data_IF_724779588081
#
_entry.id   IF_724779588081
#
_cell.length_a   1.000
_cell.length_b   1.000
_cell.length_c   1.000
_cell.angle_alpha   90.00
_cell.angle_beta   90.00
_cell.angle_gamma   90.00
#
_symmetry.space_group_name_H-M   'P 1'
#
loop_
_entity.id
_entity.type
_entity.pdbx_description
1 polymer ?
#
# COMPACT_ATOMS: atom_id res chain seq x y z
N UNK A 1 2.67 34.32 3.72
CA UNK A 1 3.57 34.90 3.03
C UNK A 1 2.81 36.22 3.10
N UNK A 2 3.68 37.26 2.99
CA UNK A 2 3.57 38.62 3.44
C UNK A 2 3.04 39.37 1.94
N UNK A 3 3.69 38.16 0.82
CA UNK A 3 3.08 39.54 -0.90
C UNK A 3 2.74 37.99 -1.00
N UNK A 4 2.21 38.13 -2.73
CA UNK A 4 1.55 37.06 -4.13
C UNK A 4 3.21 37.20 -4.63
N UNK A 5 3.61 35.58 -4.59
CA UNK A 5 4.49 34.96 -5.47
C UNK A 5 3.77 34.69 -6.42
N UNK A 6 4.85 34.59 -7.50
CA UNK A 6 4.10 34.23 -9.01
C UNK A 6 5.33 33.11 -9.26
N UNK A 7 4.80 32.67 -10.45
CA UNK A 7 5.28 30.83 -11.12
C UNK A 7 6.38 32.01 -11.80
N UNK A 8 8.13 32.01 -11.77
CA UNK A 8 9.09 32.59 -12.89
C UNK A 8 9.88 33.58 -11.14
N UNK A 9 9.17 33.79 -10.22
CA UNK A 9 10.15 34.70 -9.16
C UNK A 9 10.93 33.50 -8.31
N UNK A 10 12.07 34.39 -8.35
CA UNK A 10 13.61 33.68 -7.79
C UNK A 10 13.43 34.05 -6.24
N UNK A 11 13.43 33.36 -5.85
CA UNK A 11 13.18 33.13 -3.80
C UNK A 11 14.20 32.41 -3.56
N UNK A 12 14.98 33.14 -2.51
CA UNK A 12 16.17 32.52 -1.89
C UNK A 12 15.61 32.47 -0.01
N UNK A 13 15.70 31.39 0.11
CA UNK A 13 15.84 30.54 1.54
C UNK A 13 17.03 30.85 2.87
N UNK A 14 16.89 31.71 3.71
CA UNK A 14 18.21 31.63 4.73
C UNK A 14 17.36 30.54 5.98
N UNK A 15 17.76 29.72 6.88
CA UNK A 15 17.85 29.09 7.43
C UNK A 15 18.33 29.06 8.84
N UNK A 16 17.84 29.66 10.21
CA UNK A 16 18.09 29.88 11.33
C UNK A 16 17.56 28.38 12.55
N UNK A 17 18.46 28.11 13.57
CA UNK A 17 18.06 27.09 14.47
C UNK A 17 17.65 27.98 15.94
N UNK A 18 16.03 27.95 15.67
CA UNK A 18 15.46 28.85 16.86
C UNK A 18 16.06 28.41 18.29
N UNK A 19 15.20 26.73 18.89
CA UNK A 19 15.08 26.36 19.97
C UNK A 19 15.94 24.50 19.32
N UNK A 20 16.56 23.95 20.32
CA UNK A 20 16.61 22.73 20.77
C UNK A 20 16.03 22.76 22.26
N UNK A 21 14.74 21.76 22.24
CA UNK A 21 14.22 21.08 23.87
C UNK A 21 15.18 20.49 24.71
N UNK A 22 14.80 20.54 25.81
CA UNK A 22 15.66 19.42 26.93
C UNK A 22 15.18 18.35 26.18
N UNK A 23 15.52 17.00 26.95
CA UNK A 23 15.33 15.79 26.34
C UNK A 23 13.81 15.63 26.88
N UNK A 24 13.25 15.11 25.88
CA UNK A 24 12.25 14.47 26.57
C UNK A 24 11.77 12.73 25.42
N UNK A 25 10.98 11.83 26.80
CA UNK A 25 10.55 10.64 26.46
C UNK A 25 9.45 10.79 25.96
N UNK A 26 9.29 10.24 24.47
CA UNK A 26 8.10 10.01 23.71
C UNK A 26 7.50 8.80 23.38
N UNK A 27 6.27 8.31 22.33
CA UNK A 27 6.13 7.05 22.21
C UNK A 27 7.18 6.56 21.18
N UNK A 28 7.63 7.07 20.56
CA UNK A 28 8.38 6.87 19.57
C UNK A 28 10.06 6.77 20.05
N UNK A 29 10.21 7.34 21.05
CA UNK A 29 11.80 7.57 21.22
C UNK A 29 12.10 8.68 22.57
N UNK A 30 13.20 8.69 23.12
CA UNK A 30 13.62 10.07 23.45
C UNK A 30 14.33 10.52 22.79
N UNK A 31 14.23 11.91 22.62
CA UNK A 31 15.08 13.02 21.99
C UNK A 31 14.49 14.50 22.38
N UNK A 32 15.12 15.63 21.19
CA UNK A 32 15.08 16.76 21.36
C UNK A 32 13.87 17.32 20.40
N UNK A 33 12.92 17.89 20.62
CA UNK A 33 12.30 19.32 19.29
C UNK A 33 13.70 20.25 18.99
N UNK A 34 13.24 20.28 17.57
CA UNK A 34 14.74 20.79 16.78
C UNK A 34 14.04 21.70 16.13
N UNK A 35 13.70 23.37 16.55
CA UNK A 35 12.76 24.40 15.80
C UNK A 35 13.79 25.24 14.97
N UNK A 36 13.75 25.15 13.85
CA UNK A 36 13.92 26.28 13.10
C UNK A 36 12.82 27.28 12.22
N UNK A 37 13.51 28.43 11.67
CA UNK A 37 12.87 29.56 10.98
C UNK A 37 13.47 29.20 10.08
N UNK A 38 12.52 29.36 8.76
CA UNK A 38 13.54 29.54 7.32
C UNK A 38 12.67 30.99 6.90
N UNK A 39 13.51 31.63 6.57
CA UNK A 39 13.17 33.23 6.06
C UNK A 39 13.34 33.37 4.36
N UNK A 40 12.18 33.42 3.62
CA UNK A 40 12.25 33.57 2.10
C UNK A 40 12.11 34.75 1.98
N UNK A 41 13.16 34.85 1.04
CA UNK A 41 13.34 36.54 0.04
C UNK A 41 13.33 36.32 -1.40
N UNK A 42 12.58 37.99 -1.27
CA UNK A 42 12.86 37.90 -3.37
C UNK A 42 14.25 38.29 -3.76
N UNK A 43 14.27 38.54 -5.15
CA UNK A 43 15.77 38.74 -5.83
C UNK A 43 16.39 39.88 -5.11
N UNK A 44 15.33 41.31 -4.85
CA UNK A 44 15.95 41.92 -3.96
C UNK A 44 16.29 42.16 -2.49
N UNK A 45 16.12 41.18 -2.18
CA UNK A 45 16.45 40.61 -0.74
C UNK A 45 15.04 41.35 0.27
N UNK A 46 14.07 41.18 -0.12
CA UNK A 46 13.12 41.70 0.63
C UNK A 46 12.20 40.49 1.51
N UNK A 47 11.97 40.61 2.53
CA UNK A 47 11.27 39.05 3.23
C UNK A 47 9.84 39.38 2.26
N UNK A 48 9.56 38.19 1.73
CA UNK A 48 8.25 37.65 1.30
C UNK A 48 7.57 36.62 2.06
N UNK A 49 7.96 36.41 2.74
CA UNK A 49 7.58 34.79 4.00
C UNK A 49 8.81 34.02 4.91
N UNK A 50 8.15 33.83 6.01
CA UNK A 50 8.89 32.74 6.79
C UNK A 50 7.48 31.43 7.36
N UNK A 51 8.65 30.53 7.92
CA UNK A 51 8.33 29.16 8.17
C UNK A 51 8.95 28.75 9.48
N UNK A 52 8.39 28.42 10.60
CA UNK A 52 8.65 27.74 11.66
C UNK A 52 8.15 26.49 11.44
N UNK A 53 9.63 25.48 11.63
CA UNK A 53 9.41 23.76 11.39
C UNK A 53 10.08 23.11 12.47
N UNK A 54 9.18 22.60 13.29
CA UNK A 54 9.24 21.60 14.06
C UNK A 54 9.66 20.05 13.87
N UNK A 55 10.57 19.57 14.31
CA UNK A 55 11.00 18.29 14.06
C UNK A 55 11.60 17.45 15.36
N UNK A 56 10.90 16.21 15.36
CA UNK A 56 11.58 15.44 16.63
C UNK A 56 12.82 14.51 15.99
N UNK A 57 13.81 15.21 16.74
CA UNK A 57 14.99 13.86 16.25
C UNK A 57 15.32 13.25 18.15
N UNK A 58 15.12 11.93 17.45
CA UNK A 58 15.16 10.77 18.63
C UNK A 58 15.77 9.58 18.36
N UNK A 59 16.29 8.68 19.29
CA UNK A 59 16.93 7.14 19.11
C UNK A 59 15.76 6.54 19.23
N UNK A 60 15.90 5.89 17.88
CA UNK A 60 14.73 4.74 17.99
C UNK A 60 14.99 3.41 19.15
N UNK A 61 13.98 3.16 19.10
CA UNK A 61 13.84 2.13 20.46
C UNK A 61 13.66 2.63 21.75
N UNK A 62 14.10 3.45 22.08
CA UNK A 62 13.95 3.78 23.47
C UNK A 62 12.59 5.14 23.66
N UNK A 63 11.26 4.59 23.16
CA UNK A 63 10.23 5.35 23.57
C UNK A 63 9.71 4.07 24.39
N UNK A 64 8.54 5.11 24.85
CA UNK A 64 7.82 4.09 25.84
C UNK A 64 6.99 2.87 25.19
N UNK A 65 7.47 1.77 25.10
CA UNK A 65 6.68 0.52 24.92
C UNK A 65 6.22 0.22 25.69
N UNK A 66 4.96 0.29 25.31
CA UNK A 66 3.67 -0.70 25.66
C UNK A 66 4.32 -2.25 25.92
N UNK A 67 4.44 -2.54 26.74
CA UNK A 67 5.33 -3.96 26.71
C UNK A 67 4.64 -5.29 26.34
N UNK A 68 3.57 -5.42 25.24
CA UNK A 68 3.17 -6.23 24.88
C UNK A 68 2.85 -5.63 23.45
N UNK A 69 3.73 -6.84 22.56
CA UNK A 69 3.57 -6.05 20.90
C UNK A 69 1.56 -6.28 20.53
N UNK A 70 1.36 -5.19 19.66
CA UNK A 70 0.19 -4.56 19.41
C UNK A 70 -0.29 -6.00 18.65
N UNK A 71 -1.34 -6.93 19.87
CA UNK A 71 -2.29 -8.01 18.96
C UNK A 71 -1.92 -7.53 17.54
N UNK A 72 -1.63 -8.67 16.67
CA UNK A 72 -1.82 -7.98 15.11
C UNK A 72 -3.07 -8.08 14.73
N UNK A 73 -3.89 -7.03 14.24
CA UNK A 73 -5.61 -7.19 13.66
C UNK A 73 -5.67 -8.08 12.93
N UNK A 74 -6.68 -8.76 13.13
CA UNK A 74 -6.88 -9.48 11.62
C UNK A 74 -7.26 -8.89 10.20
N UNK A 75 -6.61 -9.45 9.04
CA UNK A 75 -6.83 -9.24 7.43
C UNK A 75 -8.23 -8.77 7.27
N UNK A 76 -8.10 -7.34 7.00
CA UNK A 76 -9.96 -7.28 6.12
C UNK A 76 -10.26 -8.12 5.51
N UNK A 77 -11.55 -8.34 5.72
CA UNK A 77 -12.19 -9.37 4.80
C UNK A 77 -12.35 -8.45 3.57
N UNK A 78 -12.76 -9.69 2.19
CA UNK A 78 -12.79 -8.86 1.02
C UNK A 78 -14.14 -7.99 0.79
N UNK A 79 -14.60 -7.48 0.53
CA UNK A 79 -15.94 -6.12 -0.01
C UNK A 79 -16.92 -7.61 -0.69
N UNK A 80 -17.55 -7.82 0.01
CA UNK A 80 -18.89 -9.07 -0.46
C UNK A 80 -20.11 -8.12 -1.40
N UNK A 81 -20.31 -8.96 -2.47
CA UNK A 81 -21.35 -8.60 -3.00
C UNK A 81 -21.91 -9.28 -4.01
N UNK A 82 -22.73 -9.22 -4.96
CA UNK A 82 -23.77 -10.37 -6.00
C UNK A 82 -22.74 -10.99 -6.68
N UNK A 83 -21.84 -10.21 -7.33
CA UNK A 83 -21.04 -10.31 -8.37
C UNK A 83 -19.42 -11.25 -7.86
N UNK A 84 -19.54 -11.45 -6.63
CA UNK A 84 -18.24 -11.75 -5.52
C UNK A 84 -18.71 -12.81 -5.06
N UNK A 85 -19.72 -12.93 -4.08
CA UNK A 85 -19.90 -13.36 -2.95
C UNK A 85 -19.73 -15.12 -3.33
N UNK A 86 -20.28 -15.76 -4.67
CA UNK A 86 -19.82 -16.86 -4.99
C UNK A 86 -18.33 -17.61 -4.66
N UNK A 87 -17.49 -16.36 -5.25
CA UNK A 87 -15.88 -16.55 -5.19
C UNK A 87 -15.60 -16.72 -4.22
N UNK A 88 -15.48 -16.00 -3.04
CA UNK A 88 -15.65 -16.08 -1.73
C UNK A 88 -15.87 -17.31 -0.71
N UNK A 89 -17.17 -17.43 -1.38
CA UNK A 89 -17.80 -18.97 -0.54
C UNK A 89 -16.91 -20.05 -1.18
N UNK A 90 -16.66 -20.11 -2.44
CA UNK A 90 -16.15 -21.39 -2.56
C UNK A 90 -14.01 -21.31 -1.96
N UNK A 91 -13.84 -20.41 -2.43
CA UNK A 91 -11.92 -20.14 -1.31
C UNK A 91 -12.31 -20.31 0.17
N UNK A 92 -13.51 -20.54 0.85
CA UNK A 92 -13.91 -20.55 2.51
C UNK A 92 -14.05 -22.17 2.20
N UNK A 93 -14.55 -22.76 1.10
CA UNK A 93 -14.90 -24.32 1.30
C UNK A 93 -13.32 -24.87 0.65
N UNK A 94 -12.51 -24.15 -0.07
CA UNK A 94 -11.00 -24.24 -0.39
C UNK A 94 -11.25 -24.84 -1.62
N UNK A 95 -11.54 -24.50 -2.32
CA UNK A 95 -12.11 -24.40 -3.95
C UNK A 95 -11.95 -22.96 -4.61
N UNK A 96 -11.22 -23.51 -5.52
CA UNK A 96 -10.94 -22.04 -6.68
C UNK A 96 -11.90 -22.32 -8.24
N UNK A 97 -12.54 -21.33 -7.82
CA UNK A 97 -13.40 -20.78 -8.85
C UNK A 97 -13.01 -19.71 -9.88
N UNK A 98 -13.35 -19.94 -11.34
CA UNK A 98 -13.23 -19.21 -12.33
C UNK A 98 -14.80 -18.50 -12.43
N UNK A 99 -15.11 -17.93 -13.27
CA UNK A 99 -16.17 -17.47 -13.50
C UNK A 99 -15.99 -18.04 -15.31
N UNK A 100 -17.62 -17.87 -15.58
CA UNK A 100 -17.53 -19.03 -17.30
C UNK A 100 -18.49 -18.05 -17.97
N UNK A 101 -18.56 -18.40 -18.88
CA UNK A 101 -19.63 -17.98 -19.86
C UNK A 101 -20.27 -18.77 -20.49
N UNK A 102 -21.79 -19.29 -20.06
CA UNK A 102 -22.67 -19.94 -20.91
C UNK A 102 -22.69 -20.09 -22.53
N UNK A 103 -22.56 -18.47 -22.72
CA UNK A 103 -22.85 -18.04 -24.37
C UNK A 103 -21.26 -18.43 -25.35
N UNK A 104 -20.28 -18.34 -24.49
CA UNK A 104 -19.11 -18.64 -24.93
C UNK A 104 -18.32 -19.32 -24.80
N UNK A 105 -18.58 -19.75 -23.63
CA UNK A 105 -17.29 -21.07 -22.21
C UNK A 105 -16.14 -20.01 -22.58
N UNK A 106 -16.06 -18.91 -22.40
CA UNK A 106 -14.96 -17.95 -22.20
C UNK A 106 -15.12 -17.86 -20.80
N UNK A 107 -13.66 -17.84 -19.78
CA UNK A 107 -13.54 -18.17 -18.40
C UNK A 107 -12.76 -16.52 -18.60
N UNK A 108 -12.94 -16.16 -17.28
CA UNK A 108 -12.50 -14.48 -16.98
C UNK A 108 -12.30 -14.59 -15.48
N UNK A 109 -11.52 -13.99 -15.28
CA UNK A 109 -10.92 -12.95 -13.56
C UNK A 109 -10.23 -12.25 -13.50
N UNK A 110 -10.57 -11.05 -12.41
CA UNK A 110 -12.08 -11.14 -11.71
C UNK A 110 -13.40 -11.13 -12.10
N UNK A 111 -14.15 -12.09 -11.18
CA UNK A 111 -15.39 -11.76 -11.27
C UNK A 111 -16.02 -10.55 -11.95
N UNK A 112 -17.23 -11.09 -13.01
CA UNK A 112 -17.34 -9.19 -13.66
C UNK A 112 -19.13 -9.55 -14.08
N UNK A 113 -19.75 -8.74 -13.83
CA UNK A 113 -21.10 -8.91 -13.99
C UNK A 113 -21.76 -9.42 -15.46
N UNK A 114 -20.98 -9.37 -16.64
CA UNK A 114 -20.89 -9.48 -17.65
C UNK A 114 -19.86 -10.14 -18.44
N UNK A 115 -19.78 -11.10 -19.35
CA UNK A 115 -18.65 -11.91 -20.18
C UNK A 115 -18.18 -10.54 -20.50
N UNK A 116 -16.22 -10.57 -20.67
CA UNK A 116 -15.75 -9.95 -20.97
C UNK A 116 -15.29 -9.95 -22.87
N UNK A 117 -15.77 -11.12 -23.27
CA UNK A 117 -15.24 -11.45 -24.67
C UNK A 117 -16.62 -11.61 -25.55
N UNK A 118 -18.42 -11.46 -24.69
CA UNK A 118 -19.21 -11.47 -25.48
C UNK A 118 -20.45 -10.69 -25.13
N UNK A 119 -20.57 -10.15 -24.34
CA UNK A 119 -21.42 -9.24 -23.27
C UNK A 119 -22.70 -10.18 -22.47
N UNK A 120 -22.59 -11.25 -22.35
CA UNK A 120 -23.53 -12.36 -22.24
C UNK A 120 -23.61 -12.18 -20.60
N UNK A 121 -24.65 -12.05 -19.83
CA UNK A 121 -25.21 -11.84 -18.40
C UNK A 121 -25.71 -13.64 -18.16
N UNK A 122 -25.17 -14.57 -18.85
CA UNK A 122 -24.98 -15.69 -18.81
C UNK A 122 -24.09 -16.65 -18.10
N UNK A 123 -24.12 -16.44 -16.64
CA UNK A 123 -22.78 -16.61 -16.44
C UNK A 123 -22.67 -18.00 -15.62
N UNK A 124 -21.69 -18.75 -15.13
CA UNK A 124 -21.25 -19.37 -14.63
C UNK A 124 -20.06 -19.84 -13.96
N UNK A 125 -19.76 -20.91 -13.48
CA UNK A 125 -18.76 -20.63 -12.76
C UNK A 125 -17.90 -22.38 -13.27
N UNK A 126 -16.29 -22.70 -13.03
CA UNK A 126 -15.93 -23.78 -12.83
C UNK A 126 -14.89 -23.86 -12.05
N UNK A 127 -14.64 -25.26 -11.62
CA UNK A 127 -13.49 -25.31 -10.29
C UNK A 127 -12.01 -25.67 -11.24
N UNK A 128 -10.71 -24.43 -10.70
CA UNK A 128 -9.71 -24.84 -10.93
C UNK A 128 -8.87 -25.52 -10.86
N UNK A 129 -7.80 -26.41 -11.21
CA UNK A 129 -6.92 -27.25 -11.14
C UNK A 129 -6.27 -26.87 -10.01
N UNK A 130 -6.34 -25.02 -9.60
CA UNK A 130 -4.77 -24.82 -8.68
C UNK A 130 -3.35 -24.81 -9.23
N UNK A 131 -3.70 -25.12 -10.29
CA UNK A 131 -2.16 -25.20 -10.83
C UNK A 131 -2.01 -23.61 -11.78
N UNK A 132 -0.80 -23.40 -11.90
CA UNK A 132 -0.41 -22.15 -12.52
C UNK A 132 0.94 -22.08 -12.78
N UNK A 133 0.99 -21.19 -13.52
CA UNK A 133 2.81 -20.05 -13.61
C UNK A 133 2.90 -18.83 -13.16
N UNK A 134 3.60 -18.61 -12.67
CA UNK A 134 3.99 -17.18 -12.27
C UNK A 134 4.72 -16.45 -13.38
N UNK A 135 3.66 -15.58 -13.64
CA UNK A 135 3.70 -14.33 -14.46
C UNK A 135 4.49 -13.12 -14.23
N UNK A 136 4.37 -12.83 -13.12
CA UNK A 136 4.98 -11.23 -12.82
C UNK A 136 4.84 -11.77 -11.40
N UNK A 137 6.04 -10.96 -10.25
CA UNK A 137 5.67 -10.19 -8.93
C UNK A 137 6.24 -9.31 -8.59
N UNK A 138 6.03 -8.87 -7.32
CA UNK A 138 6.38 -7.98 -7.25
C UNK A 138 6.56 -7.49 -5.17
N UNK A 139 7.63 -7.53 -4.96
CA UNK A 139 7.99 -6.70 -3.28
C UNK A 139 7.13 -5.57 -2.64
N UNK A 140 6.04 -5.68 -2.01
CA UNK A 140 5.46 -5.16 -1.36
C UNK A 140 6.17 -4.23 0.34
N UNK A 141 6.78 -3.32 0.10
CA UNK A 141 7.23 -2.80 1.42
C UNK A 141 6.80 -2.06 2.45
N UNK A 142 6.18 -1.03 1.49
CA UNK A 142 5.14 0.32 1.86
C UNK A 142 4.28 0.53 0.91
N UNK A 143 2.50 1.16 1.71
CA UNK A 143 2.65 1.49 2.92
C UNK A 143 2.60 0.15 4.26
N UNK A 144 3.06 0.37 4.96
CA UNK A 144 2.84 -1.28 5.75
C UNK A 144 1.67 -1.06 6.15
N UNK A 145 0.58 -1.96 6.35
CA UNK A 145 -0.63 -1.83 7.04
C UNK A 145 -0.76 -3.51 8.12
N UNK A 146 -1.31 -3.03 9.07
CA UNK A 146 -0.29 -3.95 10.42
C UNK A 146 -1.17 -5.39 10.47
N UNK A 147 -2.04 -5.22 9.64
CA UNK A 147 -2.66 -7.36 9.53
C UNK A 147 -1.91 -8.10 8.41
N UNK A 148 -0.69 -6.89 7.60
CA UNK A 148 0.09 -8.46 7.24
C UNK A 148 1.62 -8.41 7.62
N UNK A 149 2.13 -9.19 6.61
CA UNK A 149 3.70 -9.71 7.13
C UNK A 149 4.57 -8.86 6.12
N UNK A 150 5.54 -8.21 6.35
CA UNK A 150 6.60 -7.64 5.84
C UNK A 150 8.21 -8.22 5.51
N UNK A 151 8.55 -8.23 4.19
CA UNK A 151 8.01 -7.52 2.99
C UNK A 151 7.01 -8.90 2.57
N UNK A 152 6.19 -7.94 1.95
CA UNK A 152 4.69 -8.64 1.07
C UNK A 152 5.08 -9.35 -0.31
N UNK A 153 5.18 -10.38 -0.51
CA UNK A 153 4.87 -10.83 -2.06
C UNK A 153 3.68 -11.19 -2.42
N UNK A 154 3.51 -10.70 -3.73
CA UNK A 154 2.48 -9.98 -4.36
C UNK A 154 2.81 -10.88 -5.67
N UNK A 155 1.85 -11.58 -6.31
CA UNK A 155 2.48 -12.73 -7.33
C UNK A 155 0.94 -12.40 -8.76
N UNK A 156 1.30 -12.47 -9.95
CA UNK A 156 0.39 -12.51 -11.04
C UNK A 156 0.51 -14.16 -11.25
N UNK A 157 -0.19 -14.74 -11.12
CA UNK A 157 -0.12 -16.11 -11.65
C UNK A 157 -1.01 -16.42 -12.68
N UNK A 158 -0.33 -17.06 -13.75
CA UNK A 158 -1.56 -17.20 -15.12
C UNK A 158 -2.09 -19.28 -14.85
N UNK A 159 -3.28 -18.99 -14.69
CA UNK A 159 -3.71 -20.56 -14.12
C UNK A 159 -3.45 -21.15 -15.54
N UNK A 160 -3.90 -23.01 -15.15
CA UNK A 160 -3.79 -23.46 -16.04
C UNK A 160 -5.05 -23.37 -17.24
N UNK A 161 -5.92 -23.01 -16.41
CA UNK A 161 -7.06 -22.70 -17.50
C UNK A 161 -7.36 -21.20 -18.42
N UNK A 162 -5.85 -20.01 -18.28
CA UNK A 162 -5.37 -19.22 -19.40
C UNK A 162 -5.85 -18.10 -18.46
N UNK A 163 -6.71 -17.80 -17.50
CA UNK A 163 -6.74 -16.69 -16.29
C UNK A 163 -5.58 -16.50 -15.60
N UNK A 164 -5.70 -15.31 -15.51
CA UNK A 164 -4.72 -14.52 -14.64
C UNK A 164 -5.33 -14.26 -12.99
N UNK A 165 -4.53 -14.52 -12.08
CA UNK A 165 -4.78 -14.34 -10.67
C UNK A 165 -3.79 -13.52 -9.86
N UNK A 166 -4.41 -12.45 -8.87
CA UNK A 166 -3.22 -12.15 -8.28
C UNK A 166 -3.84 -12.76 -6.90
N UNK A 167 -2.26 -13.12 -6.24
CA UNK A 167 -2.18 -13.94 -4.77
C UNK A 167 -1.03 -13.43 -4.05
N UNK A 168 -1.09 -13.59 -3.18
CA UNK A 168 0.25 -13.34 -1.92
C UNK A 168 0.92 -14.64 -2.25
N UNK A 169 1.71 -14.41 -2.85
CA UNK A 169 3.01 -15.89 -2.80
C UNK A 169 3.97 -15.99 -1.31
N UNK A 170 3.44 -17.26 -1.04
CA UNK A 170 3.99 -17.87 0.80
C UNK A 170 5.04 -18.87 0.96
N UNK A 171 5.57 -19.31 1.41
CA UNK A 171 6.76 -20.16 1.76
C UNK A 171 8.02 -20.44 0.80
N UNK A 172 8.17 -19.88 0.36
CA UNK A 172 8.96 -19.13 -0.58
C UNK A 172 10.10 -17.30 -0.42
N UNK A 173 11.09 -17.84 -0.52
CA UNK A 173 12.01 -16.29 -0.08
C UNK A 173 12.17 -15.82 -1.43
N UNK A 174 12.34 -14.23 -1.37
CA UNK A 174 12.15 -13.44 -2.53
C UNK A 174 13.08 -13.82 -3.43
N UNK A 175 14.47 -14.57 -3.27
CA UNK A 175 15.60 -14.45 -4.43
C UNK A 175 15.58 -15.47 -4.75
N UNK A 176 14.38 -16.72 -4.45
CA UNK A 176 14.19 -17.55 -5.18
C UNK A 176 13.10 -17.69 -6.07
N UNK A 177 12.23 -16.60 -6.18
CA UNK A 177 11.55 -16.25 -7.40
C UNK A 177 11.93 -16.39 -8.55
N UNK A 178 11.26 -17.10 -9.48
CA UNK A 178 11.66 -17.64 -10.87
C UNK A 178 10.24 -17.20 -11.33
N UNK A 179 10.43 -16.45 -12.43
CA UNK A 179 9.70 -16.54 -13.94
C UNK A 179 9.66 -17.61 -15.14
#
# INVERSE_FOLDING_TARGET
>A
YDETIKPGDLISGSQKLLDVSEQKATAIGVGHFVTTETIYSDASGKQVGSMEFRVLKFQPGTGKQNQQPPKKPPRPKPASNSSTDWFWDACNNKELRIQSCDNCAGLQHPPAVRCLSCGSISLDTVIATGKGALHSWAIAHYPQVPAFDYPLLVGLVELAEGVRLVSNITDIEPEDLKI
#
